data_IF_501270235724
#
_entry.id   IF_501270235724
#
_cell.length_a   1.000
_cell.length_b   1.000
_cell.length_c   1.000
_cell.angle_alpha   90.00
_cell.angle_beta   90.00
_cell.angle_gamma   90.00
#
_symmetry.space_group_name_H-M   'P 1'
#
loop_
_entity.id
_entity.type
_entity.pdbx_description
1 polymer ?
#
# COMPACT_ATOMS: atom_id res chain seq x y z
N UNK A 1 -21.21 7.73 13.54
CA UNK A 1 -20.52 7.27 14.20
C UNK A 1 -20.57 5.79 13.93
N UNK A 2 -19.09 4.85 13.14
CA UNK A 2 -19.20 3.78 12.91
C UNK A 2 -18.91 3.39 14.61
N UNK A 3 -19.04 1.67 15.09
CA UNK A 3 -18.60 0.96 16.13
C UNK A 3 -16.74 0.65 15.70
N UNK A 4 -16.18 0.82 16.69
CA UNK A 4 -14.94 -0.45 17.05
C UNK A 4 -14.68 -1.40 16.33
N UNK A 5 -13.20 -1.10 15.67
CA UNK A 5 -12.99 -2.59 14.82
C UNK A 5 -12.53 -3.52 16.46
N UNK A 6 -12.29 -4.72 16.03
CA UNK A 6 -12.34 -6.07 16.98
C UNK A 6 -11.04 -6.16 17.31
N UNK A 7 -9.65 -5.07 16.32
CA UNK A 7 -8.62 -5.87 16.87
C UNK A 7 -8.30 -4.63 18.43
N UNK A 8 -8.90 -4.80 19.10
CA UNK A 8 -7.95 -4.15 20.61
C UNK A 8 -7.80 -2.58 20.81
N UNK A 9 -6.65 -2.01 21.27
CA UNK A 9 -6.49 -0.79 21.37
C UNK A 9 -6.20 -0.22 19.87
N UNK A 10 -5.27 -0.23 18.95
CA UNK A 10 -5.50 -0.08 17.57
C UNK A 10 -6.90 0.12 17.06
N UNK A 11 -8.02 -0.33 17.28
CA UNK A 11 -9.46 0.33 17.06
C UNK A 11 -10.52 0.26 17.62
N UNK A 12 -9.84 0.72 19.45
CA UNK A 12 -10.95 1.10 20.07
C UNK A 12 -11.50 2.54 19.27
N UNK A 13 -11.22 3.34 18.65
CA UNK A 13 -11.89 4.54 17.91
C UNK A 13 -11.49 4.77 16.31
N UNK A 14 -12.02 5.01 15.55
CA UNK A 14 -11.82 5.92 14.52
C UNK A 14 -10.18 6.29 13.86
N UNK A 15 -9.58 5.93 13.12
CA UNK A 15 -8.55 6.13 12.85
C UNK A 15 -7.86 6.28 11.50
N UNK A 16 -8.73 7.20 10.73
CA UNK A 16 -8.14 7.54 8.82
C UNK A 16 -6.71 7.65 9.01
N UNK A 17 -6.00 7.11 8.35
CA UNK A 17 -4.63 6.80 7.90
C UNK A 17 -4.40 7.42 6.48
N UNK A 18 -5.25 7.24 5.43
CA UNK A 18 -4.72 8.06 3.97
C UNK A 18 -6.06 8.71 4.06
N UNK A 19 -6.09 9.66 3.25
CA UNK A 19 -6.88 10.53 2.23
C UNK A 19 -6.75 10.78 1.07
N UNK A 20 -7.31 10.31 -0.04
CA UNK A 20 -7.19 9.95 -1.71
C UNK A 20 -7.94 10.13 -2.40
N UNK A 21 -7.77 10.57 -3.50
CA UNK A 21 -8.93 10.64 -4.77
C UNK A 21 -9.00 9.62 -5.08
N UNK A 22 -9.80 9.45 -6.06
CA UNK A 22 -9.91 8.25 -6.94
C UNK A 22 -9.45 8.57 -8.33
N UNK A 23 -9.00 8.03 -9.12
CA UNK A 23 -8.39 8.61 -10.83
C UNK A 23 -8.78 9.58 -11.75
N UNK A 24 -10.85 9.43 -11.12
CA UNK A 24 -11.67 10.38 -11.96
C UNK A 24 -11.45 11.75 -11.14
N UNK A 25 -10.93 11.85 -10.01
CA UNK A 25 -10.91 12.73 -8.92
C UNK A 25 -12.51 12.92 -8.61
N UNK A 26 -13.82 12.46 -9.01
CA UNK A 26 -15.04 12.56 -8.63
C UNK A 26 -15.55 12.26 -7.00
N UNK A 27 -14.23 11.44 -6.61
CA UNK A 27 -14.40 11.16 -5.46
C UNK A 27 -13.15 10.98 -4.12
N UNK A 28 -13.46 11.47 -3.01
CA UNK A 28 -12.78 11.35 -1.76
C UNK A 28 -12.49 9.94 -0.83
N UNK A 29 -12.13 8.73 -0.86
CA UNK A 29 -12.04 8.30 -0.06
C UNK A 29 -10.95 8.32 1.48
N UNK A 30 -11.32 8.13 2.15
CA UNK A 30 -10.95 7.86 3.54
C UNK A 30 -10.60 6.70 4.36
N UNK A 31 -9.43 6.22 3.76
CA UNK A 31 -8.90 4.80 4.65
C UNK A 31 -9.02 5.23 6.22
N UNK A 32 -9.92 4.42 7.01
CA UNK A 32 -10.16 4.40 8.46
C UNK A 32 -9.72 2.64 9.13
N UNK A 33 -8.19 2.74 9.32
CA UNK A 33 -7.29 1.63 10.26
C UNK A 33 -8.75 1.61 11.41
N UNK A 34 -9.27 2.18 12.03
CA UNK A 34 -9.71 1.87 13.78
C UNK A 34 -11.00 0.89 13.03
N UNK A 35 -12.07 1.66 12.16
CA UNK A 35 -13.15 0.95 11.85
C UNK A 35 -13.38 -0.16 10.82
N UNK A 36 -12.24 -0.43 9.76
CA UNK A 36 -11.94 -1.45 9.42
C UNK A 36 -12.94 -0.77 7.64
N UNK A 37 -12.87 0.48 7.42
CA UNK A 37 -13.74 1.00 6.55
C UNK A 37 -12.87 1.81 5.44
N UNK A 38 -13.36 1.85 4.50
CA UNK A 38 -12.79 2.90 3.40
C UNK A 38 -13.93 3.59 3.50
N UNK A 39 -14.22 5.00 3.71
CA UNK A 39 -15.33 5.74 3.93
C UNK A 39 -15.24 6.61 2.19
N UNK A 40 -16.38 6.48 1.52
CA UNK A 40 -16.16 7.38 0.36
C UNK A 40 -16.79 8.46 0.25
N UNK A 41 -16.73 9.80 0.30
CA UNK A 41 -17.27 10.91 -0.24
C UNK A 41 -17.00 11.36 -1.59
N UNK A 42 -18.71 11.96 -2.39
CA UNK A 42 -18.45 12.28 -3.47
C UNK A 42 -18.29 13.58 -3.54
N UNK A 43 -17.49 13.88 -4.42
CA UNK A 43 -16.87 15.77 -4.38
C UNK A 43 -17.78 16.75 -5.47
N UNK A 44 -18.50 17.81 -5.03
CA UNK A 44 -18.92 18.57 -5.71
C UNK A 44 -18.15 19.32 -5.63
N UNK A 45 -17.61 19.42 -7.10
CA UNK A 45 -16.50 20.57 -7.73
C UNK A 45 -16.94 21.88 -7.36
N UNK A 46 -18.17 22.36 -7.43
CA UNK A 46 -18.68 23.59 -7.41
C UNK A 46 -18.41 23.97 -6.07
N UNK A 47 -18.80 23.65 -5.28
CA UNK A 47 -19.02 24.14 -3.38
C UNK A 47 -17.77 23.41 -2.96
N UNK A 48 -17.00 22.44 -3.11
CA UNK A 48 -15.70 21.74 -2.43
C UNK A 48 -16.55 21.02 -1.77
N UNK A 49 -17.73 20.85 -1.41
CA UNK A 49 -17.96 19.91 -0.56
C UNK A 49 -17.99 18.66 -0.70
N UNK A 50 -18.33 17.39 0.44
CA UNK A 50 -18.13 16.31 0.24
C UNK A 50 -19.47 15.90 0.80
N UNK A 51 -19.92 14.83 -0.08
CA UNK A 51 -21.51 14.10 0.42
C UNK A 51 -20.90 12.57 0.36
N UNK A 52 -21.04 11.92 1.90
CA UNK A 52 -20.99 10.73 1.81
C UNK A 52 -21.92 9.69 1.22
N UNK A 53 -21.09 8.73 0.85
CA UNK A 53 -21.65 7.77 0.00
C UNK A 53 -21.17 6.24 0.71
N UNK A 54 -22.07 5.04 0.28
CA UNK A 54 -21.42 3.64 1.10
C UNK A 54 -20.45 3.60 0.92
N UNK A 55 -19.72 3.39 2.01
CA UNK A 55 -18.31 2.83 2.71
C UNK A 55 -18.15 1.32 2.09
N UNK A 56 -16.98 1.39 1.42
CA UNK A 56 -16.46 -0.06 1.77
C UNK A 56 -15.68 -0.42 2.79
N UNK A 57 -16.13 -2.10 3.28
CA UNK A 57 -15.88 -2.79 4.68
C UNK A 57 -15.30 -3.33 4.30
N UNK A 58 -13.85 -3.34 5.06
CA UNK A 58 -12.74 -4.20 4.68
C UNK A 58 -12.88 -5.59 6.05
N UNK A 59 -11.94 -6.41 5.66
CA UNK A 59 -12.06 -7.68 6.57
C UNK A 59 -12.05 -7.23 7.95
N UNK A 60 -12.90 -7.35 8.84
CA UNK A 60 -12.93 -7.46 10.21
C UNK A 60 -11.73 -7.51 11.04
N UNK A 61 -10.62 -6.34 11.70
CA UNK A 61 -9.62 -6.50 12.13
C UNK A 61 -8.47 -6.62 11.31
N UNK A 62 -8.46 -6.39 10.19
CA UNK A 62 -7.62 -6.38 9.26
C UNK A 62 -6.61 -4.90 9.15
N UNK A 63 -7.79 -3.57 9.51
CA UNK A 63 -6.93 -2.27 9.81
C UNK A 63 -6.34 -1.81 8.63
N UNK A 64 -7.48 -1.62 7.59
CA UNK A 64 -6.96 -1.07 6.49
C UNK A 64 -6.07 0.05 6.51
N UNK A 65 -4.73 0.59 5.65
CA UNK A 65 -4.42 1.65 5.99
C UNK A 65 -3.86 2.58 5.19
N UNK A 66 -3.29 2.29 3.49
CA UNK A 66 -3.41 2.75 2.74
C UNK A 66 -4.12 2.02 1.63
N UNK A 67 -4.48 2.45 0.38
CA UNK A 67 -5.23 2.14 -1.04
C UNK A 67 -4.39 2.65 -2.47
N UNK A 68 -4.43 1.89 -3.20
CA UNK A 68 -3.84 2.66 -4.47
C UNK A 68 -4.78 2.03 -5.63
N UNK A 69 -5.32 2.68 -6.45
CA UNK A 69 -5.68 2.29 -8.01
C UNK A 69 -4.73 2.48 -8.85
N UNK A 70 -5.05 1.22 -9.77
CA UNK A 70 -3.91 1.18 -11.09
C UNK A 70 -4.59 2.50 -11.84
N UNK A 71 -2.90 2.90 -12.64
CA UNK A 71 -3.06 3.80 -13.39
C UNK A 71 -4.42 4.53 -14.63
N UNK A 72 -4.29 2.94 -15.14
CA UNK A 72 -5.22 2.84 -16.35
C UNK A 72 -6.32 1.79 -16.09
N UNK A 73 -7.48 2.16 -16.21
CA UNK A 73 -8.76 1.24 -16.00
C UNK A 73 -7.96 -0.30 -16.43
N UNK A 74 -7.88 -1.58 -16.34
CA UNK A 74 -7.86 -2.90 -16.89
C UNK A 74 -8.91 -3.55 -17.25
N UNK A 75 -8.58 -3.83 -18.35
CA UNK A 75 -9.60 -4.78 -19.32
C UNK A 75 -10.30 -6.30 -18.92
N UNK A 76 -11.42 -5.95 -18.43
CA UNK A 76 -11.92 -7.77 -18.17
C UNK A 76 -12.60 -8.58 -18.62
N UNK A 77 -12.57 -9.52 -18.41
CA UNK A 77 -12.93 -11.13 -18.80
C UNK A 77 -14.44 -10.41 -19.69
N UNK A 78 -14.82 -10.08 -19.37
CA UNK A 78 -16.95 -9.65 -19.46
C UNK A 78 -16.58 -8.40 -20.56
N UNK A 79 -15.42 -7.94 -20.83
CA UNK A 79 -15.16 -6.64 -21.75
C UNK A 79 -15.46 -5.52 -21.68
N UNK A 80 -15.25 -5.23 -20.04
CA UNK A 80 -15.56 -3.45 -19.43
C UNK A 80 -14.65 -3.72 -18.84
N UNK A 81 -13.71 -2.46 -19.08
CA UNK A 81 -12.56 -1.58 -18.55
C UNK A 81 -12.59 -1.33 -17.10
N UNK A 82 -11.88 -1.20 -16.00
CA UNK A 82 -12.55 -0.53 -14.66
C UNK A 82 -11.27 -0.50 -14.19
N UNK A 83 -11.39 0.47 -13.12
CA UNK A 83 -9.73 0.55 -12.17
C UNK A 83 -9.94 -0.94 -11.06
N UNK A 84 -9.54 -1.01 -10.73
CA UNK A 84 -9.03 -1.94 -9.81
C UNK A 84 -7.92 -1.06 -8.06
N UNK A 85 -8.90 -1.08 -7.42
CA UNK A 85 -8.18 -1.01 -6.16
C UNK A 85 -7.79 -1.67 -4.91
N UNK A 86 -5.76 -1.25 -4.97
CA UNK A 86 -5.42 -2.70 -3.82
C UNK A 86 -5.54 -1.84 -2.44
N UNK A 87 -6.18 -2.70 -2.07
CA UNK A 87 -6.11 -1.85 0.15
C UNK A 87 -5.22 -2.50 0.51
N UNK A 88 -3.96 -2.06 1.38
CA UNK A 88 -3.21 -2.52 1.92
C UNK A 88 -3.92 -2.53 3.95
N UNK A 89 -3.38 -3.76 4.61
CA UNK A 89 -4.33 -3.83 6.01
C UNK A 89 -3.22 -3.86 6.80
N UNK A 90 -2.67 -3.20 7.74
CA UNK A 90 -1.79 -2.97 8.21
C UNK A 90 -1.59 -3.98 9.31
N UNK A 91 -2.74 -3.94 10.27
CA UNK A 91 -2.31 -5.38 11.35
C UNK A 91 -2.69 -6.81 10.58
N UNK A 92 -3.74 -7.22 9.23
CA UNK A 92 -3.24 -8.40 8.83
C UNK A 92 -2.22 -8.88 8.35
N UNK A 93 -1.57 -7.87 7.85
CA UNK A 93 -0.65 -7.93 6.76
C UNK A 93 -0.72 -8.11 5.30
N UNK A 94 -1.89 -7.73 5.04
CA UNK A 94 -2.06 -8.39 3.78
C UNK A 94 -2.83 -7.17 2.98
N UNK A 95 -3.09 -7.85 1.41
CA UNK A 95 -3.20 -6.80 0.41
C UNK A 95 -4.87 -7.17 -0.57
N UNK A 96 -5.75 -6.55 -0.48
CA UNK A 96 -7.26 -7.00 -1.15
C UNK A 96 -7.32 -5.87 -2.63
N UNK A 97 -7.46 -6.98 -3.54
CA UNK A 97 -7.89 -6.25 -4.76
C UNK A 97 -9.21 -5.91 -5.10
N UNK A 98 -10.20 -4.86 -5.43
CA UNK A 98 -11.43 -5.08 -5.60
C UNK A 98 -11.33 -3.77 -7.18
N UNK A 99 -12.71 -4.61 -7.85
CA UNK A 99 -12.94 -4.04 -8.86
C UNK A 99 -13.57 -2.81 -8.29
N UNK A 100 -13.65 -1.67 -9.53
CA UNK A 100 -14.28 -1.00 -9.22
C UNK A 100 -15.32 -0.42 -10.08
N UNK A 101 -16.56 -0.36 -9.86
CA UNK A 101 -17.45 0.30 -10.47
C UNK A 101 -17.75 1.80 -10.13
N UNK A 102 -18.22 2.75 -11.15
CA UNK A 102 -18.90 3.89 -10.65
C UNK A 102 -20.67 3.99 -10.99
N UNK A 103 -20.72 4.54 -10.43
CA UNK A 103 -22.31 4.28 -10.28
C UNK A 103 -22.78 6.01 -10.86
N UNK A 104 -23.97 5.42 -11.47
CA UNK A 104 -24.47 6.88 -12.06
C UNK A 104 -24.69 8.01 -11.12
N UNK A 105 -24.55 9.15 -12.00
CA UNK A 105 -25.30 10.87 -10.89
C UNK A 105 -24.18 10.58 -9.51
N UNK A 106 -23.21 9.92 -9.48
CA UNK A 106 -21.94 10.25 -8.55
C UNK A 106 -22.82 9.72 -7.45
N UNK A 107 -23.84 8.49 -7.72
CA UNK A 107 -24.05 7.49 -6.59
C UNK A 107 -23.22 7.00 -5.75
N UNK A 108 -21.91 6.67 -5.77
CA UNK A 108 -21.10 5.92 -4.80
C UNK A 108 -20.06 5.15 -5.56
N UNK A 109 -19.18 4.50 -4.89
CA UNK A 109 -18.30 3.59 -5.52
C UNK A 109 -18.92 2.13 -5.31
N UNK A 110 -18.88 1.26 -6.63
CA UNK A 110 -18.99 0.00 -6.11
C UNK A 110 -17.83 -1.40 -6.12
N UNK A 111 -17.63 -1.77 -4.64
CA UNK A 111 -16.39 -2.54 -4.98
C UNK A 111 -16.21 -4.01 -5.14
N UNK A 112 -15.64 -4.66 -6.21
CA UNK A 112 -16.17 -6.11 -6.38
C UNK A 112 -14.58 -6.63 -5.72
N UNK A 113 -14.51 -7.47 -4.78
CA UNK A 113 -13.64 -8.12 -3.96
C UNK A 113 -12.95 -9.25 -5.76
N UNK A 114 -11.80 -9.16 -5.88
CA UNK A 114 -11.76 -10.20 -7.29
C UNK A 114 -11.24 -11.53 -6.39
N UNK A 115 -11.65 -12.28 -7.42
CA UNK A 115 -11.36 -13.84 -7.38
C UNK A 115 -10.31 -14.61 -6.39
N UNK A 116 -9.94 -14.92 -4.93
CA UNK A 116 -8.71 -14.60 -4.54
C UNK A 116 -7.97 -13.89 -4.61
N UNK A 117 -8.58 -12.41 -4.56
CA UNK A 117 -7.83 -11.19 -4.51
C UNK A 117 -7.29 -10.39 -2.95
N UNK A 118 -7.17 -11.33 -2.26
CA UNK A 118 -6.48 -11.06 -1.11
C UNK A 118 -5.07 -12.14 -1.20
N UNK A 119 -3.52 -11.30 -0.87
CA UNK A 119 -2.74 -11.46 -0.76
C UNK A 119 -1.69 -11.18 0.82
N UNK A 120 -1.15 -11.95 0.95
CA UNK A 120 -0.17 -11.82 1.81
C UNK A 120 1.25 -10.32 1.40
N UNK A 121 1.23 -9.21 2.39
CA UNK A 121 2.11 -8.41 2.02
C UNK A 121 3.55 -8.55 2.07
N UNK A 122 3.55 -9.98 2.64
CA UNK A 122 4.83 -10.91 2.73
C UNK A 122 4.99 -11.69 1.47
N UNK A 123 6.50 -12.14 1.49
CA UNK A 123 6.85 -13.06 0.63
C UNK A 123 5.92 -14.91 0.63
N UNK A 124 5.25 -15.31 -0.48
CA UNK A 124 4.44 -16.23 -0.33
C UNK A 124 5.07 -17.72 0.41
N UNK A 125 4.24 -18.32 1.66
CA UNK A 125 4.76 -19.08 2.57
C UNK A 125 5.35 -18.57 3.98
N UNK A 126 5.59 -17.00 4.01
CA UNK A 126 5.94 -16.57 5.32
C UNK A 126 4.95 -16.12 6.18
N UNK A 127 5.11 -16.45 7.39
CA UNK A 127 4.03 -16.52 7.99
C UNK A 127 4.49 -14.73 8.89
N UNK A 128 3.45 -14.20 9.00
CA UNK A 128 3.33 -12.82 9.67
C UNK A 128 3.62 -12.86 11.17
N UNK A 129 4.68 -11.72 11.18
CA UNK A 129 5.10 -12.28 12.48
C UNK A 129 4.29 -11.81 13.96
N UNK A 130 4.36 -12.33 15.26
CA UNK A 130 4.12 -11.78 16.08
C UNK A 130 4.53 -10.34 17.12
N UNK A 131 3.36 -9.82 16.58
CA UNK A 131 3.67 -8.12 16.53
C UNK A 131 3.14 -7.89 18.17
N UNK A 132 1.93 -8.57 18.68
CA UNK A 132 1.34 -8.18 20.24
C UNK A 132 0.48 -7.30 19.48
N UNK A 133 -0.52 -7.56 18.45
CA UNK A 133 -1.31 -6.51 17.54
C UNK A 133 -1.12 -5.36 16.95
N UNK A 134 0.47 -5.07 17.07
CA UNK A 134 0.87 -4.05 16.50
C UNK A 134 0.71 -4.17 14.60
N UNK A 135 0.57 -3.31 13.80
CA UNK A 135 0.94 -3.45 12.31
C UNK A 135 1.84 -4.06 11.77
N UNK A 136 2.27 -4.56 10.40
CA UNK A 136 3.24 -4.91 10.06
C UNK A 136 3.24 -4.09 8.46
N UNK A 137 1.89 -4.42 7.73
CA UNK A 137 1.82 -3.26 6.35
C UNK A 137 2.20 -1.80 6.55
N UNK A 138 3.29 -1.35 5.92
CA UNK A 138 3.41 0.28 5.90
C UNK A 138 3.00 0.54 4.53
N UNK A 139 3.46 1.10 3.63
CA UNK A 139 2.81 1.85 2.34
C UNK A 139 2.78 1.15 1.48
N UNK A 140 1.84 1.53 0.41
CA UNK A 140 1.60 0.77 -0.81
C UNK A 140 1.47 1.99 -2.12
N UNK A 141 2.29 1.29 -3.35
CA UNK A 141 2.14 2.17 -4.18
C UNK A 141 2.35 1.47 -5.66
N UNK A 142 1.79 1.91 -6.76
CA UNK A 142 1.84 1.26 -8.13
C UNK A 142 2.81 2.19 -8.35
N UNK A 143 4.14 1.14 -9.17
CA UNK A 143 4.92 2.18 -9.89
C UNK A 143 4.85 2.98 -10.89
N UNK A 144 5.52 4.09 -11.41
CA UNK A 144 5.16 5.29 -12.81
C UNK A 144 4.79 4.36 -13.96
N UNK A 145 5.30 2.86 -13.90
CA UNK A 145 5.32 2.49 -15.59
C UNK A 145 3.81 1.35 -15.00
N UNK A 146 2.76 1.82 -14.59
CA UNK A 146 1.58 0.99 -14.19
C UNK A 146 1.56 -0.68 -13.67
N UNK A 147 3.21 -1.16 -13.33
CA UNK A 147 2.80 -2.86 -13.94
C UNK A 147 3.14 -3.44 -12.78
N UNK A 148 3.90 -2.49 -11.32
CA UNK A 148 4.10 -3.47 -10.43
C UNK A 148 3.48 -2.42 -9.49
N UNK A 149 3.26 -3.34 -8.27
CA UNK A 149 2.52 -2.95 -6.54
C UNK A 149 3.59 -3.04 -5.92
N UNK A 150 3.99 -1.96 -5.32
CA UNK A 150 5.01 -2.23 -3.96
C UNK A 150 4.67 -2.00 -2.59
N UNK A 151 5.23 -2.73 -1.90
CA UNK A 151 4.57 -2.82 -0.50
C UNK A 151 5.92 -2.40 0.20
N UNK A 152 6.05 -1.82 1.15
CA UNK A 152 6.67 -1.99 2.46
C UNK A 152 6.24 -2.14 3.87
N UNK A 153 6.92 -3.44 4.44
CA UNK A 153 6.81 -3.85 5.43
C UNK A 153 7.66 -3.34 6.05
N UNK A 154 6.75 -3.09 7.69
CA UNK A 154 7.51 -3.55 8.86
C UNK A 154 7.87 -4.33 10.09
N UNK A 155 8.76 -4.29 10.63
CA UNK A 155 8.98 -5.46 11.80
C UNK A 155 8.78 -7.00 11.14
N UNK A 156 9.26 -6.92 9.75
CA UNK A 156 9.16 -8.39 9.29
C UNK A 156 10.55 -9.00 9.61
N UNK A 157 11.77 -7.86 9.59
CA UNK A 157 12.92 -8.12 10.15
C UNK A 157 13.28 -9.70 9.61
N UNK A 158 13.51 -10.26 8.60
CA UNK A 158 13.38 -11.21 7.49
C UNK A 158 14.67 -11.09 7.27
N UNK A 159 15.15 -10.04 7.04
CA UNK A 159 16.73 -9.77 6.18
C UNK A 159 17.64 -9.89 7.64
N UNK A 160 17.51 -9.90 8.93
CA UNK A 160 18.49 -9.84 9.97
C UNK A 160 19.49 -11.09 9.78
N UNK A 161 20.88 -10.25 9.66
CA UNK A 161 21.46 -10.98 9.57
C UNK A 161 22.19 -11.63 8.29
N UNK A 162 21.34 -11.24 7.26
CA UNK A 162 21.43 -11.62 5.76
C UNK A 162 22.32 -10.89 4.51
N UNK A 163 21.87 -9.66 5.17
CA UNK A 163 22.23 -8.62 4.06
C UNK A 163 24.22 -9.06 4.39
N UNK A 164 24.53 -8.92 3.11
CA UNK A 164 25.97 -8.82 3.40
C UNK A 164 26.73 -7.76 3.12
N UNK A 165 25.95 -6.35 2.86
CA UNK A 165 26.35 -5.14 2.57
C UNK A 165 25.72 -3.71 3.21
N UNK A 166 24.24 -3.86 3.08
CA UNK A 166 23.36 -3.05 3.68
C UNK A 166 22.04 -3.20 4.39
N UNK A 167 21.48 -3.02 5.35
CA UNK A 167 22.76 -1.76 6.37
C UNK A 167 23.62 -2.05 6.88
N UNK A 168 24.83 -1.56 7.50
CA UNK A 168 25.57 -2.23 8.14
C UNK A 168 25.75 -2.88 9.11
N UNK A 169 24.24 -2.50 10.15
CA UNK A 169 23.96 -2.99 11.41
C UNK A 169 23.21 -4.56 11.05
N UNK A 170 23.47 -4.97 9.40
CA UNK A 170 22.67 -6.03 9.15
C UNK A 170 21.20 -6.54 9.52
N UNK A 171 20.29 -5.33 10.02
CA UNK A 171 18.93 -5.39 10.00
C UNK A 171 18.06 -4.56 8.92
N UNK A 172 17.05 -5.47 8.90
CA UNK A 172 16.08 -4.86 7.69
C UNK A 172 15.26 -5.56 7.55
N UNK A 173 14.50 -4.69 7.46
CA UNK A 173 12.46 -4.74 7.32
C UNK A 173 12.53 -5.26 5.68
N UNK A 174 11.09 -5.61 5.11
CA UNK A 174 10.97 -6.17 3.95
C UNK A 174 10.24 -4.75 2.80
N UNK A 175 10.76 -4.97 1.76
CA UNK A 175 9.80 -4.61 0.70
C UNK A 175 9.94 -5.24 -0.73
N UNK A 176 8.04 -5.34 -0.43
CA UNK A 176 7.51 -6.57 -1.28
C UNK A 176 7.19 -6.12 -3.07
N UNK A 177 7.53 -6.96 -3.70
CA UNK A 177 7.19 -6.06 -5.41
C UNK A 177 6.54 -7.72 -5.94
N UNK A 178 5.11 -6.99 -6.25
CA UNK A 178 4.24 -7.97 -7.03
C UNK A 178 4.24 -7.35 -8.24
N UNK A 179 3.95 -8.05 -8.81
CA UNK A 179 3.43 -7.58 -10.46
C UNK A 179 1.67 -7.20 -10.92
N UNK A 180 1.54 -6.98 -11.25
CA UNK A 180 0.52 -6.75 -11.67
C UNK A 180 -0.19 -7.21 -13.19
N UNK A 181 -1.01 -8.22 -12.92
CA UNK A 181 -1.62 -8.91 -13.94
C UNK A 181 -2.50 -8.49 -14.85
N UNK A 182 -2.51 -7.16 -16.00
CA UNK A 182 -3.08 -6.36 -16.58
C UNK A 182 -3.85 -7.87 -17.57
N UNK A 183 -3.15 -8.77 -18.43
CA UNK A 183 -3.93 -9.47 -18.39
C UNK A 183 -4.80 -10.77 -17.80
N UNK A 184 -4.55 -10.55 -16.40
CA UNK A 184 -5.60 -11.24 -15.53
C UNK A 184 -6.35 -10.78 -14.30
N UNK A 185 -7.06 -9.24 -14.96
CA UNK A 185 -7.70 -8.43 -14.65
C UNK A 185 -7.11 -7.93 -12.97
N UNK A 186 -5.96 -7.30 -13.33
CA UNK A 186 -5.24 -6.87 -12.32
C UNK A 186 -4.89 -7.96 -11.11
N UNK A 187 -4.37 -9.11 -10.89
CA UNK A 187 -4.59 -10.32 -10.30
C UNK A 187 -2.89 -10.11 -9.78
N UNK A 188 -2.24 -10.16 -8.57
CA UNK A 188 -1.17 -9.80 -8.40
C UNK A 188 -0.44 -11.24 -8.31
N UNK A 189 0.77 -11.50 -8.79
CA UNK A 189 2.10 -12.28 -8.94
C UNK A 189 3.14 -11.88 -8.39
N UNK A 190 3.69 -12.31 -7.23
CA UNK A 190 4.71 -12.02 -6.31
C UNK A 190 6.24 -12.06 -6.97
N UNK A 191 6.96 -11.00 -6.89
CA UNK A 191 8.11 -11.13 -7.62
C UNK A 191 9.37 -11.24 -6.67
N UNK A 192 9.07 -10.46 -5.68
CA UNK A 192 10.74 -10.54 -4.45
C UNK A 192 9.90 -9.77 -3.18
N UNK A 193 10.52 -10.21 -2.81
CA UNK A 193 10.87 -9.79 -0.94
C UNK A 193 12.15 -9.05 -0.99
N UNK A 194 12.54 -8.28 -0.54
CA UNK A 194 13.66 -7.32 -0.65
C UNK A 194 14.16 -6.48 0.55
N UNK A 195 15.66 -6.41 0.96
CA UNK A 195 15.76 -5.49 2.18
C UNK A 195 15.72 -4.21 1.66
N UNK A 196 14.85 -3.49 2.72
CA UNK A 196 14.60 -1.88 2.37
C UNK A 196 15.90 -1.10 3.24
N UNK A 197 16.87 -1.75 3.27
CA UNK A 197 17.78 -1.09 4.29
C UNK A 197 17.88 -0.34 5.52
N UNK A 198 16.94 -1.25 6.24
CA UNK A 198 16.73 -0.46 8.20
C UNK A 198 15.41 -0.98 8.50
N UNK A 199 15.12 -0.60 9.62
CA UNK A 199 14.07 -1.02 10.06
C UNK A 199 12.58 -0.21 10.66
N UNK A 200 11.66 -0.65 10.15
CA UNK A 200 10.77 0.33 10.25
C UNK A 200 10.62 1.31 9.29
N UNK A 201 10.56 0.30 8.01
CA UNK A 201 10.57 0.91 6.58
C UNK A 201 8.84 1.55 6.21
N UNK A 202 8.62 2.98 6.60
CA UNK A 202 7.21 3.29 7.33
C UNK A 202 6.75 3.73 6.03
N UNK A 203 7.03 4.15 5.21
CA UNK A 203 7.29 5.12 4.04
C UNK A 203 7.90 5.08 2.74
N UNK A 204 7.58 5.03 1.51
CA UNK A 204 8.54 5.33 0.27
C UNK A 204 8.09 6.20 -0.93
N UNK A 205 9.16 6.61 -1.74
CA UNK A 205 8.48 6.89 -2.80
C UNK A 205 9.53 6.97 -4.25
N UNK A 206 8.81 6.93 -5.23
CA UNK A 206 9.44 6.32 -6.20
C UNK A 206 9.53 8.28 -6.77
N UNK A 207 10.86 7.89 -7.68
CA UNK A 207 11.21 9.26 -8.72
C UNK A 207 10.47 8.77 -9.77
N UNK A 208 10.34 9.78 -10.62
CA UNK A 208 9.15 10.15 -11.63
C UNK A 208 9.60 8.96 -12.92
N UNK A 209 11.14 8.07 -13.09
CA UNK A 209 11.23 7.24 -13.63
C UNK A 209 10.60 5.45 -13.11
N UNK A 210 10.64 5.77 -11.87
CA UNK A 210 10.65 4.46 -11.32
C UNK A 210 11.82 3.65 -11.38
N UNK A 211 12.76 3.98 -11.58
CA UNK A 211 13.88 3.09 -11.42
C UNK A 211 14.43 3.21 -10.09
N UNK A 212 14.27 4.26 -9.68
CA UNK A 212 14.58 4.60 -7.67
C UNK A 212 13.99 4.78 -6.64
N UNK A 213 13.81 3.76 -5.19
CA UNK A 213 13.00 4.06 -4.56
C UNK A 213 13.05 4.88 -3.23
N UNK A 214 13.27 6.01 -2.86
CA UNK A 214 13.42 6.22 -1.50
C UNK A 214 12.50 5.60 0.16
N UNK A 215 13.43 4.95 0.37
CA UNK A 215 12.66 4.45 1.44
C UNK A 215 12.90 5.61 2.65
N UNK A 216 12.18 5.54 3.80
CA UNK A 216 12.40 5.71 4.93
C UNK A 216 12.48 5.09 5.63
N UNK A 217 13.75 5.14 6.69
CA UNK A 217 13.65 4.13 7.94
C UNK A 217 13.65 4.64 9.50
N UNK A 218 12.42 4.87 9.51
CA UNK A 218 11.95 4.58 11.20
C UNK A 218 12.83 4.77 11.76
N UNK A 219 13.24 3.80 12.06
CA UNK A 219 14.32 3.08 13.33
C UNK A 219 15.61 3.56 12.95
N UNK A 220 16.19 4.62 12.75
CA UNK A 220 17.28 4.46 12.10
C UNK A 220 17.95 6.05 11.82
N UNK A 221 16.47 7.18 11.70
CA UNK A 221 17.03 8.25 11.08
C UNK A 221 17.63 8.40 10.00
N UNK A 222 17.07 7.68 8.77
CA UNK A 222 17.95 7.25 7.79
C UNK A 222 16.91 7.24 6.34
N UNK A 223 17.07 8.17 5.41
CA UNK A 223 16.71 7.25 3.91
C UNK A 223 17.32 6.26 3.30
N UNK A 224 16.97 5.45 2.73
CA UNK A 224 17.95 4.29 1.62
C UNK A 224 17.38 4.86 0.56
N UNK A 225 18.31 4.82 -0.79
CA UNK A 225 17.41 4.78 -2.37
C UNK A 225 17.88 3.18 -2.73
N UNK A 226 16.91 2.73 -3.38
CA UNK A 226 17.01 1.01 -3.81
C UNK A 226 17.10 1.48 -5.26
N UNK A 227 17.95 0.30 -6.18
CA UNK A 227 17.95 1.15 -7.72
C UNK A 227 16.72 -0.21 -7.78
N UNK A 228 16.13 0.07 -8.45
CA UNK A 228 14.69 -0.82 -9.36
C UNK A 228 14.88 -1.00 -10.94
N UNK A 229 14.76 -2.40 -11.06
CA UNK A 229 14.84 -2.47 -12.79
C UNK A 229 13.37 -2.75 -13.64
N UNK A 230 12.93 -1.63 -14.29
CA UNK A 230 11.74 -1.49 -14.36
C UNK A 230 10.99 -2.51 -15.17
N UNK A 231 11.67 -3.69 -16.15
CA UNK A 231 11.44 -4.26 -16.67
C UNK A 231 10.66 -5.93 -15.80
N UNK A 232 11.74 -5.87 -14.98
CA UNK A 232 11.71 -7.11 -14.01
C UNK A 232 10.82 -6.91 -12.74
N UNK A 233 10.99 -5.67 -12.30
CA UNK A 233 10.64 -5.03 -11.14
C UNK A 233 11.54 -5.06 -10.00
N UNK A 234 12.30 -5.89 -9.83
CA UNK A 234 13.63 -6.17 -9.00
C UNK A 234 13.62 -4.93 -8.47
N UNK A 235 14.26 -4.83 -7.09
CA UNK A 235 15.14 -4.03 -6.30
C UNK A 235 16.41 -4.56 -6.38
N UNK A 236 17.33 -4.03 -7.09
CA UNK A 236 18.88 -4.80 -7.12
C UNK A 236 20.09 -4.51 -6.21
N UNK A 237 19.87 -3.03 -5.58
CA UNK A 237 20.63 -2.82 -4.72
C UNK A 237 20.51 -1.54 -4.37
N UNK A 238 20.64 -0.91 -3.04
CA UNK A 238 21.02 0.12 -2.37
C UNK A 238 22.04 0.92 -2.90
N UNK A 239 21.88 1.98 -3.59
CA UNK A 239 22.29 2.77 -4.30
C UNK A 239 23.28 4.24 -3.68
N UNK A 240 22.34 4.64 -2.72
CA UNK A 240 22.78 5.58 -1.44
C UNK A 240 21.78 5.47 -0.15
N UNK A 241 22.69 5.96 0.73
CA UNK A 241 21.41 6.97 1.91
C UNK A 241 21.90 7.90 2.37
N UNK A 242 21.65 8.73 3.17
CA UNK A 242 21.30 9.74 4.05
C UNK A 242 20.84 9.81 5.51
N UNK A 243 21.69 9.78 6.36
CA UNK A 243 21.41 10.24 7.46
C UNK A 243 20.43 11.85 8.05
N UNK A 244 19.27 11.74 8.44
CA UNK A 244 17.98 12.54 9.14
C UNK A 244 18.22 12.72 10.10
N UNK A 245 17.64 14.40 11.03
CA UNK A 245 17.76 14.26 11.85
C UNK A 245 16.18 13.67 12.48
N UNK A 246 15.73 12.89 13.68
CA UNK A 246 14.62 12.48 14.02
C UNK A 246 13.91 11.35 12.91
N UNK A 247 12.58 10.96 13.34
CA UNK A 247 12.04 9.95 12.99
C UNK A 247 11.28 10.42 11.51
N UNK A 248 11.66 9.57 10.57
CA UNK A 248 11.00 9.90 9.47
C UNK A 248 9.66 9.17 9.40
N UNK A 249 8.45 9.95 8.84
CA UNK A 249 7.22 10.11 8.84
C UNK A 249 6.69 9.97 6.91
N UNK A 250 7.50 10.78 6.44
CA UNK A 250 6.75 10.42 5.03
C UNK A 250 8.37 11.06 4.25
N UNK A 251 8.61 9.69 2.87
CA UNK A 251 9.27 10.49 1.91
C UNK A 251 8.57 11.45 0.47
N UNK A 252 9.38 11.96 0.10
CA UNK A 252 8.48 12.50 -1.15
C UNK A 252 9.62 12.66 -2.45
N UNK A 253 9.80 12.12 -3.58
CA UNK A 253 10.48 12.50 -4.55
C UNK A 253 10.14 13.49 -5.20
N UNK A 254 10.78 14.87 -5.27
CA UNK A 254 10.44 15.99 -6.32
C UNK A 254 11.59 16.16 -7.19
N UNK A 255 11.48 15.53 -8.46
CA UNK A 255 12.44 15.80 -9.51
C UNK A 255 11.49 16.38 -10.98
#
# INVERSE_FOLDING_TARGET
>A
MAEPGPAGERQAAPHIHEARTDPLGEYLLAIDLGADLVRVYAIDHDSLLLDERAALKATPGSGPRHGVFTQDPILFPDGIASYVFYLAAEIAGTITAYRVTYLPDLGGLQFDLLPNGTYSSLEPGTPKPDTGGKGITGELRVSPDGDFLIVSNRRDARFNGTAAQYPPDGRSDSMSIFRIRQDLAGKLDFVQASPAGGLMARTYDLNSAGNLAAVGIQEGSRITILQRDLGSGLFSEQVAEVDVEGEIWAVIWDD
#
